data_IF_761619557292
#
_entry.id   IF_761619557292
#
_cell.length_a   1.000
_cell.length_b   1.000
_cell.length_c   1.000
_cell.angle_alpha   90.00
_cell.angle_beta   90.00
_cell.angle_gamma   90.00
#
_symmetry.space_group_name_H-M   'P 1'
#
loop_
_entity.id
_entity.type
_entity.pdbx_description
1 polymer ?
#
# COMPACT_ATOMS: atom_id res chain seq x y z
N UNK A 1 1.60 -3.38 -72.56
CA UNK A 1 0.31 -4.64 -73.07
C UNK A 1 1.02 -5.88 -74.27
N UNK A 2 0.42 -7.33 -74.06
CA UNK A 2 -0.63 -7.62 -73.54
C UNK A 2 -0.07 -8.66 -72.80
N UNK A 3 -0.57 -8.91 -71.24
CA UNK A 3 -2.07 -9.55 -70.85
C UNK A 3 -1.85 -11.29 -70.67
N UNK A 4 -2.18 -11.54 -69.27
CA UNK A 4 -2.83 -12.92 -69.32
C UNK A 4 -3.48 -13.02 -67.54
N UNK A 5 -4.52 -12.40 -67.11
CA UNK A 5 -5.82 -12.67 -66.35
C UNK A 5 -5.66 -14.03 -65.36
N UNK A 6 -6.01 -14.46 -64.37
CA UNK A 6 -6.95 -15.44 -63.99
C UNK A 6 -7.01 -14.61 -62.56
N UNK A 7 -8.49 -14.89 -61.78
CA UNK A 7 -9.40 -13.96 -60.70
C UNK A 7 -9.65 -15.22 -59.86
N UNK A 8 -9.48 -15.24 -58.65
CA UNK A 8 -10.68 -14.93 -57.65
C UNK A 8 -10.58 -14.89 -56.48
N UNK A 9 -11.36 -14.04 -55.42
CA UNK A 9 -11.97 -13.91 -54.21
C UNK A 9 -12.02 -14.81 -53.43
N UNK A 10 -12.23 -15.14 -52.43
CA UNK A 10 -12.79 -15.18 -51.25
C UNK A 10 -12.50 -14.40 -49.47
N UNK A 11 -13.19 -13.52 -49.36
CA UNK A 11 -13.65 -12.97 -47.39
C UNK A 11 -13.80 -14.37 -46.89
N UNK A 12 -13.34 -13.44 -46.26
CA UNK A 12 -13.58 -14.51 -44.70
C UNK A 12 -13.43 -13.51 -43.18
N UNK A 13 -14.20 -12.88 -42.98
CA UNK A 13 -14.17 -12.30 -41.83
C UNK A 13 -13.80 -13.19 -40.42
N UNK A 14 -13.41 -13.08 -39.03
CA UNK A 14 -13.46 -13.70 -38.03
C UNK A 14 -13.37 -12.46 -37.04
N UNK A 15 -14.56 -12.21 -36.34
CA UNK A 15 -15.02 -11.74 -35.27
C UNK A 15 -14.86 -13.58 -34.52
N UNK A 16 -14.52 -13.32 -32.74
CA UNK A 16 -14.31 -13.73 -31.74
C UNK A 16 -13.67 -14.90 -31.76
N UNK A 17 -13.08 -14.99 -30.71
CA UNK A 17 -13.28 -16.51 -29.77
C UNK A 17 -12.67 -15.86 -28.31
N UNK A 18 -13.93 -15.32 -27.69
CA UNK A 18 -14.23 -15.84 -26.04
C UNK A 18 -14.51 -16.68 -25.67
N UNK A 19 -14.29 -17.32 -25.50
CA UNK A 19 -14.50 -18.81 -24.75
C UNK A 19 -13.83 -19.95 -24.82
N UNK A 20 -12.88 -20.42 -24.31
CA UNK A 20 -12.40 -21.79 -23.66
C UNK A 20 -11.04 -21.35 -23.03
N UNK A 21 -10.84 -21.19 -21.85
CA UNK A 21 -10.07 -21.92 -20.91
C UNK A 21 -10.70 -22.10 -19.58
N UNK A 22 -11.60 -22.86 -19.05
CA UNK A 22 -11.78 -22.83 -17.81
C UNK A 22 -12.21 -24.87 -17.67
N UNK A 23 -10.35 -25.24 -17.32
CA UNK A 23 -11.06 -26.40 -16.13
C UNK A 23 -9.22 -26.78 -16.56
N UNK A 24 -8.95 -27.29 -15.08
CA UNK A 24 -7.44 -28.10 -15.31
C UNK A 24 -6.32 -27.61 -15.07
N UNK A 25 -6.23 -26.72 -13.47
CA UNK A 25 -5.32 -27.56 -12.95
C UNK A 25 -5.41 -27.36 -11.47
N UNK A 26 -6.30 -28.64 -10.91
CA UNK A 26 -5.75 -29.54 -9.31
C UNK A 26 -4.54 -29.82 -8.92
N UNK A 27 -3.88 -28.49 -8.56
CA UNK A 27 -2.51 -29.27 -7.43
C UNK A 27 -2.47 -28.80 -6.14
N UNK A 28 -3.16 -29.22 -5.20
CA UNK A 28 -3.57 -29.53 -3.81
C UNK A 28 -2.54 -29.21 -3.05
N UNK A 29 -2.12 -28.67 -2.70
CA UNK A 29 -0.96 -28.49 -1.41
C UNK A 29 -1.89 -29.09 -0.12
N UNK A 30 -1.58 -30.08 0.23
CA UNK A 30 -2.59 -30.44 1.77
C UNK A 30 -1.49 -29.29 2.56
N UNK A 31 -2.02 -28.60 4.06
CA UNK A 31 -1.95 -28.71 5.02
C UNK A 31 -2.13 -29.43 6.05
N UNK A 32 -1.81 -30.60 6.72
CA UNK A 32 -2.42 -31.49 7.43
C UNK A 32 -1.84 -30.86 8.57
N UNK A 33 -3.02 -30.74 9.31
CA UNK A 33 -3.53 -29.87 10.92
C UNK A 33 -5.25 -29.97 11.04
N UNK A 34 -5.11 -31.51 11.52
CA UNK A 34 -6.61 -31.99 12.11
C UNK A 34 -6.54 -31.08 13.98
N UNK A 35 -7.41 -29.93 13.87
CA UNK A 35 -8.08 -30.08 14.88
C UNK A 35 -10.17 -29.72 15.18
N UNK A 36 -10.35 -31.21 15.89
CA UNK A 36 -12.06 -31.77 15.63
C UNK A 36 -12.93 -30.25 15.76
N UNK A 37 -13.71 -30.45 15.24
CA UNK A 37 -14.92 -29.23 15.24
C UNK A 37 -16.02 -30.17 15.79
N UNK A 38 -16.28 -29.84 16.93
CA UNK A 38 -17.29 -29.89 18.08
C UNK A 38 -18.83 -28.88 17.77
N UNK A 39 -19.58 -29.67 17.50
CA UNK A 39 -21.24 -28.74 17.04
C UNK A 39 -21.34 -28.08 17.82
N UNK A 40 -21.84 -26.93 18.01
CA UNK A 40 -22.51 -25.95 18.89
C UNK A 40 -23.42 -25.44 18.20
N UNK A 41 -24.65 -25.95 18.10
CA UNK A 41 -25.64 -24.38 17.41
C UNK A 41 -26.12 -24.31 18.40
N UNK A 42 -26.00 -22.67 18.53
CA UNK A 42 -26.65 -22.12 19.23
C UNK A 42 -27.64 -20.67 18.33
N UNK A 43 -28.79 -20.93 18.74
CA UNK A 43 -29.72 -19.77 18.19
C UNK A 43 -29.86 -18.60 18.66
N UNK A 44 -29.44 -17.12 18.52
CA UNK A 44 -29.77 -16.24 18.86
C UNK A 44 -30.88 -15.40 17.77
N UNK A 45 -31.60 -14.95 18.70
CA UNK A 45 -32.84 -14.82 17.92
C UNK A 45 -32.59 -13.05 18.11
N UNK A 46 -33.44 -12.67 16.64
CA UNK A 46 -33.47 -11.17 16.15
C UNK A 46 -34.36 -10.44 16.72
N UNK A 47 -33.71 -9.83 17.89
CA UNK A 47 -34.34 -8.54 18.81
C UNK A 47 -33.05 -8.15 19.53
N UNK A 48 -32.81 -6.94 18.91
CA UNK A 48 -32.18 -5.41 19.67
C UNK A 48 -31.19 -5.03 18.69
N UNK A 49 -31.36 -4.86 17.27
CA UNK A 49 -30.68 -3.63 16.74
C UNK A 49 -31.86 -2.59 16.26
N UNK A 50 -31.71 -1.89 17.19
CA UNK A 50 -32.54 -0.45 16.69
C UNK A 50 -31.44 1.41 16.97
N UNK A 51 -31.06 1.60 16.15
CA UNK A 51 -30.56 3.15 16.14
C UNK A 51 -29.93 3.16 15.63
N UNK A 52 -29.33 3.35 14.37
CA UNK A 52 -29.10 4.27 12.67
C UNK A 52 -29.62 4.65 11.96
N UNK A 53 -30.64 4.98 11.62
CA UNK A 53 -31.23 5.50 10.49
C UNK A 53 -30.36 6.95 10.08
N UNK A 54 -30.46 6.87 8.67
CA UNK A 54 -30.50 8.64 8.27
C UNK A 54 -29.36 8.98 7.84
N UNK A 55 -28.67 8.39 7.09
CA UNK A 55 -27.50 9.23 5.77
C UNK A 55 -27.51 8.31 4.67
N UNK A 56 -28.71 8.24 4.43
CA UNK A 56 -29.07 7.79 2.54
C UNK A 56 -28.36 9.08 1.60
N UNK A 57 -27.08 8.86 1.45
CA UNK A 57 -26.64 10.04 0.46
C UNK A 57 -27.17 8.86 -0.86
N UNK A 58 -27.62 9.73 -1.62
CA UNK A 58 -28.22 9.51 -2.64
C UNK A 58 -26.89 9.55 -3.84
N UNK A 59 -26.44 8.44 -4.21
CA UNK A 59 -25.27 8.02 -5.75
C UNK A 59 -25.44 9.10 -6.59
N UNK A 60 -24.69 10.14 -6.27
CA UNK A 60 -24.64 11.16 -7.13
C UNK A 60 -24.00 10.79 -8.73
N UNK A 61 -24.51 11.33 -9.67
CA UNK A 61 -24.46 10.65 -10.82
C UNK A 61 -22.63 10.76 -11.54
N UNK A 62 -22.47 9.67 -11.60
CA UNK A 62 -21.11 8.95 -12.32
C UNK A 62 -20.95 9.75 -13.79
N UNK A 63 -20.43 11.32 -13.09
CA UNK A 63 -19.28 12.06 -14.24
C UNK A 63 -18.11 11.82 -13.52
N UNK A 64 -17.38 11.22 -14.61
CA UNK A 64 -15.86 10.47 -14.99
C UNK A 64 -15.02 10.67 -13.44
N UNK A 65 -15.19 9.78 -13.11
CA UNK A 65 -14.20 9.45 -11.33
C UNK A 65 -12.55 9.49 -11.66
N UNK A 66 -12.50 9.04 -13.23
CA UNK A 66 -11.49 8.96 -13.70
C UNK A 66 -11.05 9.50 -14.88
N UNK A 67 -9.76 10.44 -15.54
CA UNK A 67 -9.26 10.26 -16.88
C UNK A 67 -8.86 9.27 -17.47
N UNK A 68 -8.61 9.14 -19.08
CA UNK A 68 -7.88 8.14 -19.25
C UNK A 68 -6.45 9.37 -19.82
N UNK A 69 -5.36 8.54 -19.46
CA UNK A 69 -4.34 9.11 -19.50
C UNK A 69 -2.74 8.03 -20.20
N UNK A 70 -2.97 8.10 -21.42
CA UNK A 70 -1.71 7.55 -22.26
C UNK A 70 -1.97 5.92 -21.56
N UNK A 71 -3.69 5.33 -21.81
CA UNK A 71 -3.96 4.07 -21.35
C UNK A 71 -4.38 3.43 -20.24
N UNK A 72 -3.88 4.44 -19.11
CA UNK A 72 -4.49 4.34 -17.83
C UNK A 72 -4.93 4.99 -17.03
N UNK A 73 -5.56 4.70 -16.01
CA UNK A 73 -7.00 5.51 -15.47
C UNK A 73 -6.24 6.27 -14.22
N UNK A 74 -6.64 7.66 -13.99
CA UNK A 74 -6.24 8.65 -13.04
C UNK A 74 -7.09 9.29 -12.98
N UNK A 75 -7.17 9.78 -11.45
CA UNK A 75 -7.68 10.76 -10.57
C UNK A 75 -7.74 12.19 -11.51
N UNK A 76 -8.82 12.78 -11.02
CA UNK A 76 -8.87 13.59 -11.59
C UNK A 76 -7.91 14.87 -10.38
N UNK A 77 -7.16 16.15 -11.42
CA UNK A 77 -6.53 17.12 -10.60
C UNK A 77 -7.58 17.81 -9.46
N UNK A 78 -7.29 17.94 -8.36
CA UNK A 78 -8.22 18.57 -7.43
C UNK A 78 -7.07 19.85 -6.77
N UNK A 79 -7.56 21.27 -6.57
CA UNK A 79 -7.27 21.98 -5.91
C UNK A 79 -5.46 22.06 -6.74
N UNK A 80 -5.10 21.79 -7.56
CA UNK A 80 -3.49 21.93 -8.06
C UNK A 80 -2.93 20.44 -8.05
N UNK A 81 -3.34 19.82 -7.20
CA UNK A 81 -3.15 18.52 -6.52
C UNK A 81 -3.27 17.38 -7.10
N UNK A 82 -2.34 16.81 -8.26
CA UNK A 82 -2.25 15.62 -9.00
C UNK A 82 -1.88 14.26 -8.92
N UNK A 83 -2.67 13.10 -8.63
CA UNK A 83 -2.56 12.29 -7.63
C UNK A 83 -1.10 11.65 -9.29
N UNK A 84 -0.06 10.98 -9.03
CA UNK A 84 0.77 10.39 -9.26
C UNK A 84 0.67 8.85 -10.24
N UNK A 85 -0.10 8.38 -9.47
CA UNK A 85 -0.06 6.95 -9.77
C UNK A 85 -2.02 6.43 -10.35
N UNK A 86 -1.67 5.79 -11.45
CA UNK A 86 -2.84 5.53 -11.70
C UNK A 86 -4.26 4.74 -10.56
N UNK A 87 -5.29 4.36 -11.22
CA UNK A 87 -5.98 4.12 -10.06
C UNK A 87 -7.25 2.61 -11.27
N UNK A 88 -5.91 1.46 -11.77
CA UNK A 88 -6.97 0.98 -12.50
C UNK A 88 -6.61 -0.73 -12.34
N UNK A 89 -7.19 -2.00 -12.92
CA UNK A 89 -6.37 -2.95 -12.58
C UNK A 89 -4.94 -3.80 -12.67
N UNK A 90 -4.18 -2.87 -13.04
CA UNK A 90 -2.85 -2.63 -13.50
C UNK A 90 -2.07 -2.16 -11.64
N UNK A 91 -2.58 -1.29 -11.54
CA UNK A 91 -2.00 -0.51 -10.55
C UNK A 91 -2.42 -1.48 -9.23
N UNK A 92 -3.55 -2.16 -9.12
CA UNK A 92 -4.04 -3.16 -8.17
C UNK A 92 -3.36 -3.82 -8.07
N UNK A 93 -2.90 -4.60 -8.75
CA UNK A 93 -1.85 -6.16 -9.24
C UNK A 93 -0.52 -5.41 -8.72
N UNK A 94 -0.05 -4.12 -9.03
CA UNK A 94 1.24 -3.54 -8.64
C UNK A 94 0.73 -3.68 -7.00
N UNK A 95 0.43 -2.83 -6.23
CA UNK A 95 -0.04 -2.57 -4.81
C UNK A 95 -0.02 -4.31 -4.36
N UNK A 96 -0.48 -4.90 -4.57
CA UNK A 96 -0.50 -6.52 -4.31
C UNK A 96 0.75 -7.27 -4.22
N UNK A 97 1.53 -6.77 -5.10
CA UNK A 97 3.34 -7.32 -5.39
C UNK A 97 4.18 -6.54 -4.20
N UNK A 98 3.71 -5.24 -4.21
CA UNK A 98 4.51 -4.90 -2.66
C UNK A 98 3.68 -5.11 -1.63
N UNK A 99 2.94 -5.79 -1.25
CA UNK A 99 2.27 -5.98 0.06
C UNK A 99 2.79 -7.59 0.14
N UNK A 100 2.93 -8.27 -0.94
CA UNK A 100 3.55 -9.12 -0.66
C UNK A 100 5.08 -9.75 -0.66
N UNK A 101 5.60 -8.46 -1.55
CA UNK A 101 7.31 -7.70 -0.83
C UNK A 101 7.56 -7.60 1.04
N UNK A 102 6.65 -7.04 1.36
CA UNK A 102 6.47 -6.39 2.64
C UNK A 102 6.43 -7.40 3.49
N UNK A 103 5.38 -8.30 3.42
CA UNK A 103 5.12 -9.79 3.94
C UNK A 103 6.65 -10.67 4.12
N UNK A 104 7.41 -10.79 2.97
CA UNK A 104 8.60 -11.33 2.66
C UNK A 104 9.85 -10.93 3.80
N UNK A 105 9.63 -9.36 3.38
CA UNK A 105 10.52 -8.53 4.34
C UNK A 105 10.12 -8.34 6.01
N UNK A 106 9.11 -8.37 6.51
CA UNK A 106 8.89 -8.66 7.57
C UNK A 106 8.54 -9.58 8.75
N UNK A 107 8.16 -10.54 7.88
CA UNK A 107 7.09 -11.61 7.99
C UNK A 107 6.49 -11.56 9.47
N UNK A 108 5.90 -10.57 9.29
CA UNK A 108 5.07 -9.43 11.22
C UNK A 108 4.31 -8.62 10.17
N UNK A 109 3.07 -8.65 10.36
CA UNK A 109 1.79 -7.83 10.03
C UNK A 109 1.50 -6.70 10.63
N UNK A 110 2.20 -6.38 12.18
CA UNK A 110 1.35 -5.67 13.07
C UNK A 110 2.96 -5.40 13.72
N UNK A 111 3.43 -4.19 13.83
CA UNK A 111 3.98 -4.06 14.45
C UNK A 111 4.15 -3.27 16.10
N UNK A 112 2.67 -2.77 15.94
CA UNK A 112 2.27 -2.19 17.20
C UNK A 112 2.19 -3.53 18.21
N UNK A 113 2.36 -3.48 19.14
CA UNK A 113 1.97 -4.46 20.48
C UNK A 113 0.35 -4.60 20.73
N UNK A 114 -0.22 -4.91 19.62
CA UNK A 114 -2.10 -4.99 19.67
C UNK A 114 -2.72 -6.13 19.23
N UNK A 115 -1.61 -7.20 19.34
CA UNK A 115 -2.26 -9.15 19.41
C UNK A 115 -3.45 -9.50 20.48
N UNK A 116 -2.89 -9.02 21.36
CA UNK A 116 -3.78 -9.02 23.00
C UNK A 116 -5.37 -8.61 22.19
N UNK A 117 -5.34 -7.12 22.36
CA UNK A 117 -6.17 -6.25 21.82
C UNK A 117 -6.99 -6.36 21.07
N UNK A 118 -6.65 -7.01 19.46
CA UNK A 118 -7.33 -7.18 18.55
C UNK A 118 -8.39 -8.59 18.88
N UNK A 119 -7.47 -9.16 19.89
CA UNK A 119 -8.51 -10.71 20.23
C UNK A 119 -9.77 -10.65 21.43
N UNK A 120 -9.34 -9.45 22.25
CA UNK A 120 -10.60 -9.02 23.04
C UNK A 120 -11.51 -8.07 22.95
N UNK A 121 -11.33 -7.59 21.50
CA UNK A 121 -12.06 -6.67 20.87
C UNK A 121 -11.43 -4.67 20.37
N UNK A 122 -11.28 -4.27 19.16
CA UNK A 122 -10.86 -2.87 19.39
C UNK A 122 -11.36 -2.28 17.85
N UNK A 123 -11.08 -0.74 18.62
CA UNK A 123 -11.45 -0.17 17.05
C UNK A 123 -10.48 0.14 16.23
N UNK A 124 -10.70 -0.04 15.07
CA UNK A 124 -9.26 -0.08 14.33
C UNK A 124 -9.18 0.62 12.85
N UNK A 125 -8.35 1.70 12.55
CA UNK A 125 -8.44 3.11 11.58
C UNK A 125 -7.20 2.88 10.18
N UNK A 126 -7.36 2.21 9.46
CA UNK A 126 -6.40 2.40 8.27
C UNK A 126 -6.62 3.32 7.13
N UNK A 127 -5.47 4.18 6.97
CA UNK A 127 -5.30 5.38 6.11
C UNK A 127 -4.79 5.03 5.23
N UNK A 128 -5.33 5.94 3.85
CA UNK A 128 -4.71 5.11 2.53
C UNK A 128 -4.54 3.61 2.25
N UNK A 129 -5.61 3.05 2.59
CA UNK A 129 -5.84 1.54 2.77
C UNK A 129 -5.39 0.89 0.98
N UNK A 130 -5.76 1.54 -0.27
CA UNK A 130 -5.41 1.33 -1.58
C UNK A 130 -6.16 0.31 -1.78
N UNK A 131 -6.14 -0.77 -2.19
CA UNK A 131 -7.26 -2.16 -1.99
C UNK A 131 -7.46 -2.86 -1.16
N UNK A 132 -7.03 -2.41 0.06
CA UNK A 132 -7.25 -2.75 1.74
C UNK A 132 -7.10 -4.29 1.97
N UNK A 133 -6.01 -4.57 1.66
CA UNK A 133 -6.01 -6.14 1.26
C UNK A 133 -5.51 -6.69 3.04
N UNK A 134 -4.59 -5.34 3.26
CA UNK A 134 -4.16 -5.42 4.93
C UNK A 134 -4.92 -5.95 6.08
N UNK A 135 -6.13 -4.58 5.87
CA UNK A 135 -7.08 -4.74 7.37
C UNK A 135 -8.01 -5.54 6.72
N UNK A 136 -8.16 -5.84 5.19
CA UNK A 136 -9.64 -6.93 5.25
C UNK A 136 -9.05 -7.95 5.73
N UNK A 137 -7.66 -8.66 5.76
CA UNK A 137 -6.96 -10.00 6.16
C UNK A 137 -7.26 -10.14 7.76
N UNK A 138 -7.19 -9.05 8.44
CA UNK A 138 -6.97 -8.84 9.99
C UNK A 138 -8.29 -8.86 9.90
N UNK A 139 -9.73 -7.99 9.38
CA UNK A 139 -10.31 -8.23 9.86
C UNK A 139 -11.43 -9.64 10.02
N UNK A 140 -10.69 -10.76 9.09
CA UNK A 140 -11.07 -11.87 8.98
C UNK A 140 -11.09 -12.79 9.80
N UNK A 141 -9.32 -12.31 10.49
CA UNK A 141 -8.96 -12.85 11.75
C UNK A 141 -9.43 -12.61 13.29
N UNK A 142 -9.69 -11.22 13.11
CA UNK A 142 -10.36 -10.81 14.79
C UNK A 142 -11.70 -10.05 14.32
N UNK A 143 -12.62 -11.23 14.16
CA UNK A 143 -14.31 -11.05 14.31
C UNK A 143 -14.71 -10.06 15.47
N UNK A 144 -13.94 -9.75 16.63
CA UNK A 144 -14.68 -9.12 17.65
C UNK A 144 -14.08 -7.86 17.39
N UNK A 145 -12.90 -7.07 16.45
CA UNK A 145 -12.62 -6.15 16.17
C UNK A 145 -14.01 -5.30 15.50
N UNK A 146 -13.40 -4.21 15.37
CA UNK A 146 -13.88 -3.56 13.82
C UNK A 146 -13.01 -2.80 13.54
N UNK A 147 -13.11 -2.80 12.18
CA UNK A 147 -12.21 -1.91 11.37
C UNK A 147 -12.68 -1.01 9.81
N UNK A 148 -12.45 -0.05 9.67
CA UNK A 148 -12.62 0.99 8.86
C UNK A 148 -11.12 1.50 7.66
N UNK A 149 -11.68 1.41 6.88
CA UNK A 149 -10.49 1.97 5.99
C UNK A 149 -11.03 3.22 5.58
N UNK A 150 -10.08 4.13 4.98
CA UNK A 150 -10.10 5.47 4.48
C UNK A 150 -8.80 5.52 2.93
N UNK A 151 -9.36 5.98 1.90
CA UNK A 151 -8.85 6.24 1.12
C UNK A 151 -9.16 7.17 0.15
N UNK A 152 -8.72 8.06 -0.42
CA UNK A 152 -9.56 9.26 -1.96
C UNK A 152 -9.81 8.09 -2.55
N UNK A 153 -9.67 7.10 -3.15
CA UNK A 153 -10.60 6.22 -4.10
C UNK A 153 -10.99 4.75 -3.07
N UNK A 154 -11.94 4.22 -3.14
CA UNK A 154 -12.29 2.68 -2.76
C UNK A 154 -12.01 2.37 -4.26
N UNK A 155 -11.37 1.09 -4.38
CA UNK A 155 -11.03 0.13 -5.49
C UNK A 155 -12.71 -0.77 -5.07
N UNK A 156 -13.31 -1.27 -5.93
CA UNK A 156 -14.01 -2.60 -6.28
C UNK A 156 -13.27 -3.70 -5.35
N UNK A 157 -13.97 -4.29 -4.09
CA UNK A 157 -13.95 -5.12 -3.47
C UNK A 157 -14.96 -5.95 -3.48
N UNK A 158 -14.50 -7.28 -3.36
CA UNK A 158 -16.02 -8.27 -2.92
C UNK A 158 -15.26 -9.24 -1.97
N UNK A 159 -16.29 -9.49 -1.12
CA UNK A 159 -16.77 -10.13 0.12
C UNK A 159 -15.83 -9.93 1.48
N UNK A 160 -16.13 -8.04 1.84
CA UNK A 160 -15.90 -7.23 2.81
C UNK A 160 -16.39 -7.94 4.00
N UNK A 161 -15.39 -8.15 5.10
CA UNK A 161 -15.86 -9.20 6.46
C UNK A 161 -17.26 -7.82 6.82
N UNK A 162 -18.11 -8.57 7.73
CA UNK A 162 -19.43 -7.70 8.30
C UNK A 162 -18.79 -6.92 9.67
N UNK A 163 -17.55 -6.68 9.81
CA UNK A 163 -16.82 -5.66 10.82
C UNK A 163 -16.03 -4.80 10.03
N UNK A 164 -16.19 -5.09 8.77
CA UNK A 164 -14.76 -3.91 8.04
C UNK A 164 -15.80 -3.08 7.04
N UNK A 165 -15.56 -1.69 7.17
CA UNK A 165 -15.75 -0.88 6.41
C UNK A 165 -14.98 0.08 5.95
N UNK A 166 -15.16 0.58 4.22
CA UNK A 166 -13.90 1.56 3.64
C UNK A 166 -14.98 2.66 3.45
N UNK A 167 -14.67 3.88 3.66
CA UNK A 167 -15.02 5.00 3.07
C UNK A 167 -13.96 6.16 2.14
N UNK A 168 -14.09 6.71 1.33
CA UNK A 168 -13.75 7.80 0.10
C UNK A 168 -13.76 9.14 1.61
N UNK A 169 -12.56 9.20 1.58
CA UNK A 169 -11.57 10.21 2.32
C UNK A 169 -10.61 10.77 2.08
N UNK A 170 -10.04 12.02 1.45
CA UNK A 170 -9.11 12.81 1.82
C UNK A 170 -8.67 12.74 2.72
N UNK A 171 -7.46 12.38 3.41
CA UNK A 171 -7.11 12.57 4.61
C UNK A 171 -6.70 14.00 4.87
N UNK A 172 -5.88 14.71 3.22
CA UNK A 172 -5.15 16.30 3.55
C UNK A 172 -6.49 16.99 3.73
N UNK A 173 -7.51 16.51 3.66
CA UNK A 173 -8.89 17.29 4.31
C UNK A 173 -9.51 16.89 5.78
N UNK A 174 -9.05 15.93 6.76
CA UNK A 174 -9.35 15.74 7.49
C UNK A 174 -9.87 14.87 7.68
N UNK A 175 -9.51 13.79 8.86
CA UNK A 175 -9.98 12.19 8.95
C UNK A 175 -11.75 12.94 9.49
N UNK A 176 -12.91 12.24 9.16
CA UNK A 176 -14.23 12.41 9.33
C UNK A 176 -14.95 11.51 10.90
N UNK A 177 -13.60 11.61 12.05
CA UNK A 177 -14.37 11.22 12.79
C UNK A 177 -13.98 11.80 14.21
N UNK A 178 -14.64 11.73 15.16
CA UNK A 178 -13.85 12.23 16.36
C UNK A 178 -12.60 11.52 16.30
N UNK A 179 -12.31 12.88 18.05
CA UNK A 179 -11.22 12.75 18.61
C UNK A 179 -11.27 11.29 19.55
N UNK A 180 -10.19 10.84 19.46
CA UNK A 180 -10.37 9.73 20.42
C UNK A 180 -11.18 8.70 20.37
N UNK A 181 -11.22 8.34 19.16
CA UNK A 181 -12.02 7.10 18.17
C UNK A 181 -11.45 5.51 17.91
N UNK A 182 -10.51 5.19 17.90
CA UNK A 182 -9.73 4.55 17.50
C UNK A 182 -8.67 3.56 18.46
N UNK A 183 -8.38 2.83 18.68
CA UNK A 183 -7.96 2.31 19.73
C UNK A 183 -6.35 1.97 18.86
N UNK A 184 -6.38 1.43 17.55
CA UNK A 184 -5.07 1.27 16.82
C UNK A 184 -5.29 2.44 15.01
N UNK A 185 -4.40 3.46 15.32
CA UNK A 185 -4.52 3.51 14.04
C UNK A 185 -2.95 3.27 12.93
N UNK A 186 -3.14 3.53 11.75
CA UNK A 186 -2.25 2.71 10.89
C UNK A 186 -1.98 3.31 9.49
N UNK A 187 -1.40 3.36 8.71
CA UNK A 187 -1.32 3.78 7.62
C UNK A 187 0.18 3.30 7.00
N UNK A 188 0.12 2.56 5.74
CA UNK A 188 1.00 2.00 4.95
C UNK A 188 1.46 2.55 3.81
N UNK A 189 2.54 2.58 3.24
CA UNK A 189 2.83 2.55 1.66
C UNK A 189 1.97 3.99 1.54
N UNK A 190 2.19 5.07 1.97
CA UNK A 190 1.56 6.81 1.30
C UNK A 190 2.95 7.35 0.70
N UNK A 191 4.13 7.00 0.21
CA UNK A 191 4.82 7.18 -0.67
C UNK A 191 4.45 7.81 -1.41
N UNK A 192 4.46 8.81 -2.15
CA UNK A 192 4.13 9.97 -3.46
C UNK A 192 2.93 10.60 -3.10
N UNK A 193 2.50 10.42 -1.65
CA UNK A 193 0.49 11.25 -1.76
C UNK A 193 1.04 12.43 -1.59
N UNK A 194 1.95 12.73 -0.22
CA UNK A 194 1.78 13.84 0.68
C UNK A 194 3.28 14.86 0.57
N UNK A 195 3.07 16.27 0.53
CA UNK A 195 4.17 17.16 0.90
C UNK A 195 4.53 16.54 2.26
N UNK A 196 5.89 17.90 2.66
CA UNK A 196 6.42 17.68 3.74
C UNK A 196 5.05 18.50 4.60
N UNK A 197 4.71 19.49 4.86
CA UNK A 197 3.68 20.10 5.27
C UNK A 197 2.40 19.32 5.59
N UNK A 198 1.99 18.78 4.33
CA UNK A 198 0.94 17.91 4.64
C UNK A 198 0.94 16.56 5.56
N UNK A 199 2.27 15.98 5.44
CA UNK A 199 2.49 15.25 6.81
C UNK A 199 2.93 16.07 8.19
N UNK A 200 3.15 16.76 8.28
CA UNK A 200 3.19 17.13 9.39
C UNK A 200 2.35 18.20 10.33
N UNK A 201 1.47 18.86 9.14
CA UNK A 201 0.16 19.34 9.82
C UNK A 201 -0.92 18.85 9.83
N UNK A 202 -1.08 17.85 9.05
CA UNK A 202 -2.48 17.88 8.72
C UNK A 202 -2.58 15.60 8.97
N UNK A 203 -1.46 15.03 8.29
CA UNK A 203 -1.88 13.58 8.17
C UNK A 203 -1.97 13.13 9.43
N UNK A 204 -0.14 12.99 10.24
CA UNK A 204 0.23 13.02 11.41
C UNK A 204 -0.14 13.24 12.73
N UNK A 205 -1.06 14.80 12.32
CA UNK A 205 -1.80 15.21 13.87
C UNK A 205 -3.28 14.44 13.30
N UNK A 206 -3.61 14.09 12.55
CA UNK A 206 -5.17 14.00 12.16
C UNK A 206 -5.30 12.39 12.71
N UNK A 207 -4.12 11.69 12.34
CA UNK A 207 -4.35 10.42 13.09
C UNK A 207 -4.43 10.29 14.59
N UNK A 208 -3.24 10.83 14.93
CA UNK A 208 -3.16 11.38 16.47
C UNK A 208 -4.22 11.63 17.33
N UNK A 209 -5.03 12.69 16.50
CA UNK A 209 -6.11 12.78 16.90
C UNK A 209 -7.45 12.20 16.92
N UNK A 210 -7.79 11.50 15.67
CA UNK A 210 -8.38 9.97 16.34
C UNK A 210 -8.46 9.20 16.90
N UNK A 211 -6.73 8.55 17.62
CA UNK A 211 -6.13 8.04 18.27
C UNK A 211 -6.68 7.93 19.45
N UNK A 212 -7.33 6.70 20.39
CA UNK A 212 -7.55 6.88 21.64
C UNK A 212 -6.14 7.07 22.31
N UNK A 213 -6.29 8.16 23.95
CA UNK A 213 -5.28 7.58 24.37
C UNK A 213 -5.01 6.42 25.28
N UNK A 214 -3.55 5.62 25.25
CA UNK A 214 -3.24 4.96 25.51
C UNK A 214 -3.15 3.75 23.99
N UNK A 215 -3.97 4.00 22.64
CA UNK A 215 -3.70 3.65 21.92
C UNK A 215 -2.56 3.69 21.07
N UNK A 216 -2.40 2.55 19.77
CA UNK A 216 -1.48 2.85 18.96
C UNK A 216 -1.34 3.62 17.59
N UNK A 217 -0.18 4.29 17.36
CA UNK A 217 -0.67 4.49 15.87
C UNK A 217 1.35 4.03 15.30
N UNK A 218 0.95 3.80 14.05
CA UNK A 218 1.58 3.18 13.60
C UNK A 218 1.58 3.53 11.72
N UNK A 219 3.02 3.41 11.60
CA UNK A 219 3.54 3.73 9.77
C UNK A 219 4.41 2.51 9.43
N UNK A 220 4.05 2.25 7.95
CA UNK A 220 4.75 1.05 7.49
C UNK A 220 5.20 1.95 5.73
N UNK A 221 6.50 2.27 6.19
CA UNK A 221 6.44 3.58 4.78
C UNK A 221 8.41 2.97 3.68
N UNK A 222 8.12 2.67 2.62
CA UNK A 222 9.64 2.82 1.61
C UNK A 222 10.21 3.98 1.94
N UNK A 223 11.25 3.76 0.90
CA UNK A 223 12.12 5.22 0.94
C UNK A 223 12.24 5.29 -0.82
N UNK A 224 12.29 6.45 -1.32
CA UNK A 224 12.70 6.82 -2.87
C UNK A 224 14.37 6.22 -2.95
N UNK A 225 15.10 5.96 -2.20
CA UNK A 225 16.38 6.17 -2.19
C UNK A 225 16.71 4.12 -2.38
N UNK A 226 17.59 4.05 -3.51
CA UNK A 226 17.91 3.12 -3.61
C UNK A 226 19.94 2.97 -3.49
N UNK A 227 20.27 2.16 -2.65
CA UNK A 227 22.07 1.85 -2.29
C UNK A 227 22.21 1.50 -3.26
N UNK A 228 23.97 1.36 -3.80
CA UNK A 228 24.46 0.75 -4.43
C UNK A 228 23.70 0.23 -6.00
N UNK A 229 23.38 1.68 -6.18
CA UNK A 229 22.59 1.93 -7.24
C UNK A 229 23.26 2.01 -9.01
N UNK A 230 23.14 0.83 -9.97
CA UNK A 230 24.08 1.61 -11.18
C UNK A 230 23.07 2.39 -12.26
N UNK A 231 24.34 2.65 -12.98
CA UNK A 231 24.25 3.81 -13.40
C UNK A 231 22.72 4.44 -14.36
N UNK A 232 22.12 3.36 -14.94
CA UNK A 232 20.41 3.43 -15.05
C UNK A 232 19.14 3.51 -13.87
N UNK A 233 19.50 3.10 -12.66
CA UNK A 233 18.59 2.84 -11.68
C UNK A 233 19.05 4.49 -11.28
N UNK A 234 19.92 4.90 -11.35
CA UNK A 234 20.80 6.29 -10.90
C UNK A 234 19.99 7.15 -11.50
N UNK A 235 19.95 7.29 -12.47
CA UNK A 235 19.46 8.40 -13.95
C UNK A 235 17.88 8.35 -13.32
N UNK A 236 17.56 6.96 -13.07
CA UNK A 236 16.19 6.80 -12.93
C UNK A 236 15.43 7.67 -11.94
N UNK A 237 15.79 7.12 -10.73
CA UNK A 237 16.11 8.07 -9.22
C UNK A 237 16.46 9.37 -9.36
N UNK A 238 17.17 9.58 -9.62
CA UNK A 238 16.99 11.39 -9.79
C UNK A 238 16.09 12.15 -10.80
N UNK A 239 16.34 11.61 -12.09
CA UNK A 239 14.86 12.40 -12.68
C UNK A 239 13.57 12.20 -11.36
N UNK A 240 13.29 11.20 -10.96
CA UNK A 240 12.20 10.56 -10.10
C UNK A 240 11.99 12.11 -9.00
N UNK A 241 13.03 12.07 -8.70
CA UNK A 241 13.22 12.80 -7.52
C UNK A 241 13.23 14.33 -8.27
N UNK A 242 13.22 14.73 -9.14
CA UNK A 242 13.02 15.97 -10.04
C UNK A 242 11.42 16.19 -9.70
N UNK A 243 10.84 15.36 -10.25
CA UNK A 243 9.25 15.04 -10.78
C UNK A 243 8.67 15.06 -9.30
N UNK A 244 9.17 14.45 -8.02
CA UNK A 244 8.57 14.72 -6.69
C UNK A 244 8.76 15.99 -6.41
N UNK A 245 9.75 16.60 -6.30
CA UNK A 245 10.50 17.39 -6.14
C UNK A 245 9.70 18.78 -6.53
N UNK A 246 9.02 18.55 -8.15
CA UNK A 246 8.68 20.07 -8.49
C UNK A 246 6.85 20.10 -8.17
N UNK A 247 6.34 18.45 -7.82
CA UNK A 247 4.95 18.51 -6.69
C UNK A 247 5.16 18.65 -5.45
N UNK A 248 6.27 19.02 -4.37
CA UNK A 248 6.53 19.15 -3.22
C UNK A 248 6.59 17.96 -2.49
N UNK A 249 5.88 16.83 -3.04
CA UNK A 249 6.17 15.50 -2.57
C UNK A 249 7.46 15.04 -1.65
N UNK A 250 7.24 14.60 -0.29
CA UNK A 250 7.92 14.32 0.37
C UNK A 250 8.56 12.91 0.29
N UNK A 251 10.43 13.01 -0.57
CA UNK A 251 10.69 11.83 -0.42
C UNK A 251 11.15 10.74 0.55
N UNK A 252 11.36 11.04 1.56
CA UNK A 252 11.97 10.60 2.68
C UNK A 252 11.50 10.79 4.19
N UNK A 253 10.32 10.58 3.56
CA UNK A 253 9.25 10.66 5.14
C UNK A 253 9.57 9.18 6.20
N UNK A 254 9.74 7.68 5.33
CA UNK A 254 10.14 7.00 5.94
C UNK A 254 11.35 6.66 7.25
N UNK A 255 12.57 7.20 6.69
CA UNK A 255 13.48 7.20 7.67
C UNK A 255 13.41 8.81 8.44
N UNK A 256 11.82 9.75 8.40
CA UNK A 256 12.13 10.58 9.18
C UNK A 256 10.75 10.68 10.57
N UNK A 257 10.20 8.95 9.79
CA UNK A 257 8.74 8.99 11.28
C UNK A 257 9.53 8.91 12.74
N UNK A 258 10.15 7.96 12.81
CA UNK A 258 10.72 7.84 14.15
C UNK A 258 10.56 8.85 15.24
N UNK A 259 11.42 10.11 14.09
CA UNK A 259 11.70 11.33 14.91
C UNK A 259 10.90 11.99 14.97
N UNK A 260 9.83 12.40 13.94
CA UNK A 260 8.32 12.34 13.91
C UNK A 260 7.86 12.03 15.17
N UNK A 261 7.66 11.03 15.33
CA UNK A 261 6.87 10.96 16.24
C UNK A 261 7.79 11.00 18.09
N UNK A 262 9.04 10.54 18.08
CA UNK A 262 9.46 10.94 18.85
C UNK A 262 9.46 12.37 19.60
N UNK A 263 9.73 13.48 18.46
CA UNK A 263 9.61 14.30 19.11
C UNK A 263 8.06 15.12 19.71
N UNK A 264 7.25 14.11 19.43
CA UNK A 264 5.59 14.78 19.16
C UNK A 264 5.25 14.45 20.99
N UNK A 265 5.08 15.90 21.96
CA UNK A 265 4.66 15.68 23.25
C UNK A 265 3.63 14.52 23.70
N UNK A 266 2.60 14.38 22.51
CA UNK A 266 1.72 13.50 23.08
C UNK A 266 1.55 11.74 22.74
N UNK A 267 2.87 11.67 22.52
CA UNK A 267 3.50 10.38 22.24
C UNK A 267 4.32 9.93 22.84
N UNK A 268 4.24 8.47 23.40
CA UNK A 268 5.63 8.18 24.33
C UNK A 268 6.03 6.42 23.44
N UNK A 269 6.39 5.99 24.09
CA UNK A 269 6.91 4.82 23.52
C UNK A 269 7.26 4.26 22.44
N UNK A 270 7.86 4.98 21.45
CA UNK A 270 8.59 5.40 20.24
C UNK A 270 9.45 4.48 20.00
N UNK A 271 8.77 3.28 19.47
CA UNK A 271 9.99 2.70 18.75
C UNK A 271 10.12 2.90 16.81
N UNK A 272 11.21 2.87 16.34
CA UNK A 272 11.34 2.65 14.58
C UNK A 272 12.54 2.14 14.10
N UNK A 273 12.53 0.97 13.34
CA UNK A 273 13.34 0.51 12.28
C UNK A 273 13.10 0.15 11.27
N UNK A 274 14.09 0.08 10.42
CA UNK A 274 13.99 -0.83 9.18
C UNK A 274 14.13 -2.27 8.83
N UNK A 275 14.02 -2.43 7.67
CA UNK A 275 14.77 -3.49 7.54
C UNK A 275 15.22 -3.30 5.41
N UNK A 276 16.78 -3.91 4.93
CA UNK A 276 16.97 -3.43 4.03
C UNK A 276 16.83 -5.08 2.95
N UNK A 277 16.44 -4.30 1.88
CA UNK A 277 15.64 -5.42 0.65
C UNK A 277 16.27 -5.21 -0.55
N UNK A 278 17.05 -6.77 -0.57
CA UNK A 278 17.76 -6.56 -1.88
C UNK A 278 16.90 -6.33 -3.00
N UNK A 279 17.46 -6.06 -4.29
CA UNK A 279 16.36 -6.10 -5.44
C UNK A 279 16.68 -6.58 -6.73
N UNK A 280 16.60 -7.74 -6.72
CA UNK A 280 17.16 -9.44 -7.58
C UNK A 280 18.16 -10.03 -7.50
N UNK A 281 18.77 -9.86 -6.40
CA UNK A 281 19.40 -11.18 -5.15
C UNK A 281 18.57 -11.21 -4.08
N UNK A 282 19.61 -12.57 -3.54
CA UNK A 282 19.48 -13.25 -2.27
C UNK A 282 17.64 -13.57 -2.23
N UNK A 283 17.39 -14.32 -3.51
CA UNK A 283 16.30 -15.61 -3.76
C UNK A 283 15.06 -14.98 -3.69
N UNK A 284 13.88 -15.33 -2.85
CA UNK A 284 12.80 -15.25 -3.84
C UNK A 284 12.48 -13.50 -2.81
N UNK A 285 12.47 -13.09 -2.13
CA UNK A 285 13.08 -11.83 -1.57
C UNK A 285 13.00 -10.42 -2.39
N UNK A 286 14.26 -11.08 -2.77
CA UNK A 286 14.56 -9.95 -3.63
C UNK A 286 13.97 -10.02 -5.37
N UNK A 287 13.38 -11.22 -5.32
CA UNK A 287 12.86 -11.26 -7.08
C UNK A 287 11.63 -10.33 -6.54
N UNK A 288 10.77 -10.64 -5.49
CA UNK A 288 9.23 -9.87 -5.52
C UNK A 288 9.64 -8.29 -5.46
N UNK A 289 11.12 -8.00 -4.45
CA UNK A 289 11.20 -6.57 -4.39
C UNK A 289 11.60 -6.15 -5.54
N UNK A 290 12.21 -6.54 -6.61
CA UNK A 290 12.87 -6.04 -7.47
C UNK A 290 11.22 -6.30 -9.04
N UNK A 291 10.29 -7.07 -8.58
CA UNK A 291 9.18 -6.97 -9.44
C UNK A 291 8.03 -6.11 -8.93
N UNK A 292 8.15 -5.46 -7.69
CA UNK A 292 7.44 -4.49 -7.36
C UNK A 292 7.92 -2.83 -7.67
N UNK A 293 9.16 -3.08 -7.73
CA UNK A 293 9.99 -1.68 -8.56
C UNK A 293 9.48 -2.07 -10.34
N UNK A 294 9.47 -3.00 -10.82
CA UNK A 294 9.06 -3.04 -11.96
C UNK A 294 8.07 -2.60 -12.77
N UNK A 295 7.32 -2.78 -11.64
CA UNK A 295 5.26 -2.69 -11.68
C UNK A 295 5.01 -0.99 -11.57
N UNK A 296 6.00 -0.64 -10.01
CA UNK A 296 6.19 1.13 -10.41
C UNK A 296 6.72 1.80 -11.59
N UNK A 297 7.68 1.06 -12.06
CA UNK A 297 8.05 1.90 -13.34
C UNK A 297 6.83 2.14 -13.91
N UNK A 298 6.17 0.80 -14.58
CA UNK A 298 4.81 1.10 -15.32
C UNK A 298 4.11 1.86 -14.92
N UNK A 299 3.48 1.89 -14.03
CA UNK A 299 2.39 3.05 -13.30
C UNK A 299 3.09 4.33 -13.18
N UNK A 300 4.20 4.56 -12.88
CA UNK A 300 4.82 6.37 -13.14
C UNK A 300 5.18 6.35 -14.36
N UNK A 301 5.15 5.58 -15.51
CA UNK A 301 5.77 5.92 -17.16
C UNK A 301 4.68 7.35 -17.61
N UNK A 302 3.33 6.96 -17.96
CA UNK A 302 2.77 8.13 -18.21
C UNK A 302 3.29 9.02 -17.54
N UNK A 303 3.64 9.60 -16.00
CA UNK A 303 3.85 10.60 -15.70
C UNK A 303 5.36 11.22 -15.86
N UNK A 304 6.18 10.12 -16.26
CA UNK A 304 7.59 10.34 -16.42
C UNK A 304 8.15 11.16 -17.36
N UNK A 305 7.27 10.32 -18.54
CA UNK A 305 7.87 10.86 -19.66
C UNK A 305 7.33 11.90 -20.33
N UNK A 306 5.97 12.43 -19.54
CA UNK A 306 5.85 13.51 -20.17
C UNK A 306 6.43 14.73 -19.40
N UNK A 307 6.58 14.86 -18.52
CA UNK A 307 7.75 15.50 -17.61
C UNK A 307 9.22 15.28 -17.43
N UNK A 308 9.46 14.66 -18.52
CA UNK A 308 10.85 14.52 -19.02
C UNK A 308 11.01 14.76 -20.40
N UNK A 309 10.04 15.30 -21.21
CA UNK A 309 10.20 15.01 -22.39
C UNK A 309 10.33 14.15 -22.84
N UNK A 310 10.14 13.23 -22.83
CA UNK A 310 10.39 11.40 -22.84
C UNK A 310 10.00 10.56 -23.94
N UNK A 311 9.95 10.66 -24.93
CA UNK A 311 10.00 9.29 -25.73
C UNK A 311 9.45 7.83 -24.94
N UNK A 312 8.00 7.27 -25.07
CA UNK A 312 7.64 6.32 -23.90
C UNK A 312 9.18 4.41 -24.24
N UNK A 313 9.41 4.78 -25.58
CA UNK A 313 10.24 3.83 -26.25
C UNK A 313 11.71 3.86 -25.24
N UNK A 314 12.34 5.05 -25.05
CA UNK A 314 13.11 5.41 -24.34
C UNK A 314 13.61 5.18 -22.95
N UNK A 315 11.97 5.54 -22.19
CA UNK A 315 11.88 5.37 -20.85
C UNK A 315 11.79 3.57 -20.43
N UNK A 316 11.24 2.75 -21.48
CA UNK A 316 11.04 1.56 -21.20
C UNK A 316 12.55 1.19 -21.25
N UNK A 317 13.56 1.56 -22.20
CA UNK A 317 14.75 0.67 -22.43
C UNK A 317 15.71 1.46 -20.70
N UNK A 318 15.43 2.49 -20.78
CA UNK A 318 16.07 3.27 -19.33
C UNK A 318 15.58 2.09 -17.88
N UNK A 319 14.24 2.29 -17.87
CA UNK A 319 13.72 1.32 -16.72
C UNK A 319 14.26 -0.21 -16.84
N UNK A 320 13.79 -0.76 -18.24
CA UNK A 320 14.79 -2.24 -18.39
C UNK A 320 15.64 -2.50 -18.20
N UNK A 321 16.74 -1.47 -18.30
CA UNK A 321 18.06 -1.85 -18.06
C UNK A 321 18.44 -1.69 -16.40
N UNK A 322 17.35 -0.60 -15.92
CA UNK A 322 17.54 -0.18 -14.83
C UNK A 322 17.34 -1.70 -13.62
N UNK A 323 16.43 -2.10 -14.02
CA UNK A 323 16.30 -3.42 -13.36
C UNK A 323 17.13 -4.75 -13.89
N UNK A 324 17.91 -4.54 -14.64
CA UNK A 324 19.25 -5.70 -15.44
C UNK A 324 20.01 -5.36 -14.04
N UNK A 325 20.28 -4.10 -14.50
CA UNK A 325 21.91 -3.61 -13.46
C UNK A 325 21.77 -4.05 -11.75
N UNK A 326 20.32 -4.19 -11.78
CA UNK A 326 20.07 -3.99 -9.88
C UNK A 326 21.37 -5.44 -9.02
N UNK A 327 20.84 -6.79 -9.77
CA UNK A 327 21.56 -7.41 -9.47
C UNK A 327 22.94 -8.13 -9.36
N UNK A 328 23.61 -7.18 -10.80
CA UNK A 328 25.13 -6.80 -10.99
C UNK A 328 25.48 -6.15 -9.92
N UNK A 329 25.22 -4.74 -9.08
CA UNK A 329 25.23 -4.04 -8.49
C UNK A 329 25.13 -4.27 -6.84
N UNK A 330 24.34 -5.07 -6.69
CA UNK A 330 23.81 -5.82 -5.43
C UNK A 330 22.69 -4.44 -4.85
N UNK A 331 22.08 -4.10 -5.91
CA UNK A 331 21.30 -3.07 -5.15
C UNK A 331 20.18 -3.41 -4.63
N UNK A 332 19.71 -2.23 -3.23
CA UNK A 332 19.10 -2.26 -2.36
C UNK A 332 18.07 -1.50 -1.55
N UNK A 333 17.22 -1.49 -1.11
CA UNK A 333 16.20 -0.45 -0.60
C UNK A 333 16.06 -0.35 0.82
N UNK A 334 15.12 0.13 1.71
CA UNK A 334 14.91 0.39 2.82
C UNK A 334 13.55 0.45 2.87
N UNK A 335 12.84 -0.29 3.93
CA UNK A 335 11.35 0.06 4.30
C UNK A 335 11.40 0.13 5.69
N UNK A 336 11.07 1.24 6.26
CA UNK A 336 10.62 1.90 8.01
C UNK A 336 9.05 1.12 8.17
N UNK A 337 9.33 0.73 9.39
CA UNK A 337 8.23 1.12 10.63
C UNK A 337 8.53 1.78 11.37
N UNK A 338 7.31 2.67 11.96
CA UNK A 338 7.41 3.32 13.27
C UNK A 338 6.23 3.76 14.39
N UNK A 339 6.21 3.16 15.24
CA UNK A 339 5.12 2.78 16.01
C UNK A 339 5.45 3.83 17.04
N UNK A 340 4.23 3.98 17.75
CA UNK A 340 3.60 5.03 19.14
C UNK A 340 2.84 4.82 20.02
N UNK A 341 2.63 4.94 21.27
CA UNK A 341 1.03 4.89 22.01
C UNK A 341 1.25 6.52 22.30
N UNK A 342 -0.01 6.47 21.80
CA UNK A 342 -0.90 8.03 22.99
C UNK A 342 -0.78 7.89 23.56
N UNK A 343 -0.21 9.16 24.94
CA UNK A 343 -0.09 9.41 26.13
C UNK A 343 -1.06 9.60 26.72
N UNK A 344 -1.60 8.39 28.01
CA UNK A 344 -2.68 8.46 28.46
C UNK A 344 -3.21 9.84 29.33
N UNK A 345 -2.00 10.29 29.75
CA UNK A 345 -2.25 11.66 30.79
C UNK A 345 -1.74 12.86 29.95
N UNK A 346 -1.92 13.78 30.42
CA UNK A 346 -1.04 14.91 29.88
C UNK A 346 0.02 15.33 30.53
N UNK A 347 0.90 14.33 31.40
CA UNK A 347 2.52 14.03 32.03
C UNK A 347 2.86 13.36 31.40
N UNK A 348 4.38 13.86 30.60
CA UNK A 348 5.04 13.04 29.71
C UNK A 348 6.32 12.64 31.11
N UNK A 349 6.18 11.31 30.76
CA UNK A 349 7.84 11.22 31.46
C UNK A 349 8.48 9.63 30.59
N UNK A 350 9.39 10.60 29.83
CA UNK A 350 9.93 9.84 28.86
C UNK A 350 10.63 8.90 29.21
N UNK A 351 11.36 7.95 29.38
CA UNK A 351 12.03 6.74 29.09
C UNK A 351 12.72 6.82 27.94
N UNK A 352 14.44 7.00 27.52
CA UNK A 352 14.62 6.28 26.50
C UNK A 352 15.15 5.43 26.25
N UNK A 353 14.23 4.48 25.26
CA UNK A 353 14.45 3.09 24.97
C UNK A 353 15.15 3.63 23.14
N UNK A 354 16.65 3.92 23.08
CA UNK A 354 17.60 3.86 21.81
C UNK A 354 17.39 2.25 21.44
N UNK A 355 16.53 1.73 20.28
CA UNK A 355 17.30 0.27 20.14
C UNK A 355 17.70 0.38 18.83
N UNK A 356 19.04 0.20 19.38
CA UNK A 356 19.80 0.14 17.84
C UNK A 356 19.63 -0.65 17.12
N UNK A 357 19.73 -0.52 15.52
CA UNK A 357 19.02 -1.16 14.58
C UNK A 357 19.66 -2.77 14.72
N UNK A 358 19.02 -3.83 15.26
CA UNK A 358 19.36 -4.86 14.77
C UNK A 358 19.26 -5.38 13.65
N UNK A 359 20.33 -5.15 13.09
CA UNK A 359 20.92 -6.47 11.93
C UNK A 359 20.90 -7.85 12.52
N UNK A 360 19.22 -8.30 11.92
CA UNK A 360 19.15 -9.32 12.54
C UNK A 360 20.02 -10.32 11.19
N UNK A 361 21.24 -10.80 11.46
CA UNK A 361 21.82 -11.60 10.60
C UNK A 361 20.75 -12.90 11.53
N UNK A 362 20.28 -13.57 10.40
CA UNK A 362 19.60 -14.56 10.85
C UNK A 362 20.81 -15.58 11.38
N UNK A 363 21.23 -16.16 12.23
CA UNK A 363 22.75 -17.04 13.06
C UNK A 363 22.07 -18.34 12.23
N UNK A 364 21.29 -18.43 11.31
CA UNK A 364 20.60 -19.80 10.94
C UNK A 364 20.28 -20.12 9.43
N UNK A 365 20.82 -19.02 8.43
CA UNK A 365 21.17 -19.48 6.74
C UNK A 365 22.76 -19.42 6.18
N UNK A 366 22.80 -20.54 5.92
CA UNK A 366 24.35 -20.10 5.60
C UNK A 366 24.55 -19.17 4.19
N UNK A 367 25.29 -18.02 4.44
CA UNK A 367 25.78 -17.02 2.93
C UNK A 367 26.63 -17.93 2.23
N UNK A 368 25.79 -17.33 0.93
CA UNK A 368 26.03 -17.48 -0.40
C UNK A 368 24.94 -16.29 -1.06
#
# INVERSE_FOLDING_TARGET
>A
MPFGHFNKKKNASKASVCSSIRSRQNSNVTFDGRLQSSKLTTSISKSDVTAASDLDSDPKEKGDQFYNYHGRAFLPEVDGKQYLLPCDDEEVERMEVHELALWHVFRKSLFAPVADDLEEGIRVLEVGIGTGKWITDLAFNHPKSQFIGTDIYIYPTTDLPINCQFKPVDTTEGLPFPDNSFDYVVQRNALYNYTRKEWENIVIPEMIRVLKPGGWIEFVEGETTIQDAGPKMSTWLMRLNVTLQSRTIHTRVGRQLGHCLQSNPALQNVEASFRSVPLGWLGKVGDIALEAHRRLFDSLRPRMCDDWDMEPFKYDLLTKSAITECKEFRSWSNYYYAIAQKSGDGNVTVPVIVVEPTVHQDEDEPYF
#
